data_IF_214587458005
#
_entry.id   IF_214587458005
#
_cell.length_a   1.000
_cell.length_b   1.000
_cell.length_c   1.000
_cell.angle_alpha   90.00
_cell.angle_beta   90.00
_cell.angle_gamma   90.00
#
_symmetry.space_group_name_H-M   'P 1'
#
loop_
_entity.id
_entity.type
_entity.pdbx_description
1 polymer ?
#
# COMPACT_ATOMS: atom_id res chain seq x y z
N UNK A 1 48.39 54.21 -15.68
CA UNK A 1 47.96 53.69 -17.34
C UNK A 1 47.92 51.55 -17.03
N UNK A 2 47.96 51.13 -15.98
CA UNK A 2 46.47 50.96 -15.16
C UNK A 2 45.34 50.67 -16.50
N UNK A 3 45.20 48.92 -16.78
CA UNK A 3 43.74 48.53 -16.88
C UNK A 3 44.62 46.65 -16.01
N UNK A 4 43.85 46.91 -14.96
CA UNK A 4 42.96 45.45 -14.59
C UNK A 4 42.16 45.19 -15.46
N UNK A 5 41.75 44.13 -14.43
CA UNK A 5 40.52 43.11 -15.35
C UNK A 5 40.03 42.17 -16.04
N UNK A 6 39.93 40.46 -16.00
CA UNK A 6 39.62 39.97 -15.18
C UNK A 6 38.68 38.13 -15.47
N UNK A 7 39.15 38.03 -14.11
CA UNK A 7 39.09 36.60 -14.02
C UNK A 7 37.68 36.06 -14.23
N UNK A 8 36.95 35.20 -14.83
CA UNK A 8 35.87 34.51 -14.18
C UNK A 8 35.67 33.08 -14.44
N UNK A 9 36.24 32.84 -13.22
CA UNK A 9 35.57 31.48 -12.94
C UNK A 9 34.13 31.07 -13.45
N UNK A 10 34.37 30.14 -14.23
CA UNK A 10 32.89 29.07 -14.12
C UNK A 10 33.34 28.59 -13.37
N UNK A 11 32.73 28.66 -12.00
CA UNK A 11 32.08 27.82 -10.99
C UNK A 11 30.71 27.69 -11.22
N UNK A 12 30.42 26.78 -12.41
CA UNK A 12 29.09 25.86 -12.41
C UNK A 12 29.02 25.03 -11.21
N UNK A 13 27.56 25.43 -10.51
CA UNK A 13 27.20 25.74 -9.30
C UNK A 13 26.53 23.76 -9.54
N UNK A 14 27.28 23.47 -8.42
CA UNK A 14 26.39 21.44 -8.12
C UNK A 14 25.15 21.50 -8.02
N UNK A 15 24.57 21.40 -9.11
CA UNK A 15 23.34 20.75 -8.46
C UNK A 15 23.30 19.19 -7.78
N UNK A 16 23.49 19.17 -7.22
CA UNK A 16 23.62 17.65 -6.23
C UNK A 16 21.63 16.95 -6.71
N UNK A 17 21.79 15.99 -6.95
CA UNK A 17 20.45 15.23 -7.65
C UNK A 17 19.68 15.45 -6.31
N UNK A 18 18.07 15.71 -6.67
CA UNK A 18 17.74 15.43 -5.38
C UNK A 18 17.81 14.65 -4.61
N UNK A 19 17.67 14.87 -3.35
CA UNK A 19 17.87 14.11 -2.19
C UNK A 19 17.24 12.60 -2.17
N UNK A 20 17.36 11.71 -2.05
CA UNK A 20 16.99 10.07 -2.02
C UNK A 20 16.45 9.90 -1.16
N UNK A 21 15.10 10.85 -1.06
CA UNK A 21 13.57 10.98 0.26
C UNK A 21 12.32 10.45 -0.75
N UNK A 22 11.51 10.23 0.11
CA UNK A 22 10.47 10.07 -0.38
C UNK A 22 9.82 11.82 -0.23
N UNK A 23 8.51 11.83 -0.33
CA UNK A 23 7.93 12.80 -0.10
C UNK A 23 6.41 12.79 1.32
N UNK A 24 6.59 11.99 2.07
CA UNK A 24 6.11 11.72 2.93
C UNK A 24 5.25 12.64 4.37
N UNK A 25 6.05 13.46 3.83
CA UNK A 25 5.99 15.59 4.52
C UNK A 25 4.71 15.44 3.79
N UNK A 26 4.42 15.13 2.83
CA UNK A 26 2.84 15.50 2.54
C UNK A 26 1.43 14.46 2.54
N UNK A 27 1.76 13.58 3.05
CA UNK A 27 1.01 12.67 3.71
C UNK A 27 0.85 12.80 5.27
N UNK A 28 -0.62 12.58 4.95
CA UNK A 28 -0.78 11.91 7.17
C UNK A 28 -1.74 10.45 6.65
N UNK A 29 -1.95 10.11 8.11
CA UNK A 29 -2.73 8.97 8.29
C UNK A 29 -4.08 9.86 9.36
N UNK A 30 -5.21 9.53 9.18
CA UNK A 30 -6.05 9.77 9.84
C UNK A 30 -7.45 8.93 9.23
N UNK A 31 -8.28 9.02 10.37
CA UNK A 31 -9.80 8.11 9.93
C UNK A 31 -9.97 7.67 8.87
N UNK A 32 -10.19 6.52 8.02
CA UNK A 32 -11.27 6.27 6.88
C UNK A 32 -12.46 5.69 7.02
N UNK A 33 -13.68 6.79 7.03
CA UNK A 33 -14.94 6.07 7.11
C UNK A 33 -15.42 4.47 6.51
N UNK A 34 -15.68 3.58 7.41
CA UNK A 34 -16.23 2.35 7.42
C UNK A 34 -14.58 1.62 6.47
N UNK A 35 -13.31 1.74 6.77
CA UNK A 35 -11.58 1.24 6.26
C UNK A 35 -11.04 1.36 7.20
N UNK A 36 -11.66 1.72 8.50
CA UNK A 36 -10.38 2.11 9.72
C UNK A 36 -9.59 3.49 9.68
N UNK A 37 -7.94 3.31 9.34
CA UNK A 37 -6.93 4.37 9.00
C UNK A 37 -7.06 4.12 7.30
N UNK A 38 -6.64 4.99 6.90
CA UNK A 38 -6.11 5.67 5.59
C UNK A 38 -4.91 6.64 5.09
N UNK A 39 -4.28 6.71 4.30
CA UNK A 39 -3.58 7.56 4.02
C UNK A 39 -3.95 8.89 3.40
N UNK A 40 -4.10 10.19 3.18
CA UNK A 40 -4.45 11.14 3.13
C UNK A 40 -3.16 12.40 2.61
N UNK A 41 -3.85 12.67 1.32
CA UNK A 41 -2.75 14.00 0.90
C UNK A 41 -3.30 15.53 1.74
N UNK A 42 -1.78 15.99 2.72
CA UNK A 42 -1.77 16.72 3.12
C UNK A 42 -1.88 17.96 2.05
N UNK A 43 -1.40 17.94 1.02
CA UNK A 43 -1.32 19.37 -0.17
C UNK A 43 -1.49 18.34 -1.69
N UNK A 44 -1.69 19.52 -2.41
CA UNK A 44 -1.66 19.07 -4.22
C UNK A 44 -0.44 18.41 -4.27
N UNK A 45 -0.53 16.77 -4.64
CA UNK A 45 0.83 15.93 -4.95
C UNK A 45 0.63 15.58 -6.38
N UNK A 46 1.70 16.22 -7.53
CA UNK A 46 1.96 16.01 -8.86
C UNK A 46 2.03 14.69 -8.94
N UNK A 47 1.49 14.50 -10.53
CA UNK A 47 1.48 12.41 -10.90
C UNK A 47 3.17 12.03 -10.78
N UNK A 48 2.79 11.01 -10.33
CA UNK A 48 4.78 10.15 -10.38
C UNK A 48 5.31 10.69 -9.26
N UNK A 49 5.22 11.57 -8.49
CA UNK A 49 6.04 11.93 -7.20
C UNK A 49 5.98 10.52 -6.10
N UNK A 50 6.94 10.32 -5.84
CA UNK A 50 7.50 9.29 -4.47
C UNK A 50 6.90 9.37 -3.23
N UNK A 51 6.05 9.07 -2.98
CA UNK A 51 5.26 9.38 -1.85
C UNK A 51 5.83 9.07 -0.57
N UNK A 52 5.99 7.62 -0.61
CA UNK A 52 6.79 6.60 0.82
C UNK A 52 7.61 5.36 0.13
N UNK A 53 8.94 5.93 0.54
CA UNK A 53 9.94 4.37 0.49
C UNK A 53 10.07 3.76 1.71
N UNK A 54 9.37 2.65 2.07
CA UNK A 54 9.60 2.43 3.22
C UNK A 54 10.46 0.90 3.41
N UNK A 55 11.10 0.04 4.40
CA UNK A 55 11.58 -0.83 4.49
C UNK A 55 11.13 -1.81 5.61
N UNK A 56 10.95 -3.18 4.74
CA UNK A 56 10.31 -3.75 5.65
C UNK A 56 10.45 -4.39 7.25
N UNK A 57 9.03 -4.38 7.82
CA UNK A 57 8.96 -4.60 9.33
C UNK A 57 9.64 -6.27 10.37
N UNK A 58 8.76 -6.76 8.60
CA UNK A 58 9.01 -8.40 8.32
C UNK A 58 9.26 -8.61 7.20
N UNK A 59 10.05 -9.53 6.77
CA UNK A 59 10.44 -10.20 4.97
C UNK A 59 10.61 -11.52 5.03
N UNK A 60 10.09 -11.90 4.37
CA UNK A 60 10.72 -13.87 4.09
C UNK A 60 11.59 -13.75 2.68
N UNK A 61 11.90 -15.16 2.70
CA UNK A 61 12.89 -15.25 1.20
C UNK A 61 11.39 -15.45 0.12
N UNK A 62 11.74 -15.16 -0.75
CA UNK A 62 10.45 -15.00 -1.50
C UNK A 62 9.66 -16.72 -2.28
N UNK A 63 11.45 -17.75 -1.95
CA UNK A 63 11.10 -19.25 -2.16
C UNK A 63 10.41 -19.66 -1.52
N UNK A 64 10.13 -19.18 0.04
CA UNK A 64 9.63 -19.86 1.72
C UNK A 64 8.33 -18.97 1.67
N UNK A 65 7.10 -20.12 1.55
CA UNK A 65 5.74 -19.86 2.29
C UNK A 65 5.93 -19.70 3.83
N UNK A 66 5.63 -18.74 4.51
CA UNK A 66 5.79 -18.55 6.34
C UNK A 66 4.36 -19.31 6.53
N UNK A 67 5.22 -20.02 7.43
CA UNK A 67 4.35 -20.69 8.42
C UNK A 67 3.59 -20.54 9.61
N UNK A 68 2.71 -20.31 10.40
CA UNK A 68 2.54 -19.91 11.75
C UNK A 68 3.93 -19.21 12.50
N UNK A 69 4.62 -20.21 12.36
CA UNK A 69 5.58 -20.93 13.77
C UNK A 69 6.53 -19.63 13.24
N UNK A 70 6.73 -19.33 12.01
CA UNK A 70 7.65 -18.42 11.38
C UNK A 70 7.21 -17.26 11.43
N UNK A 71 6.26 -17.39 11.33
CA UNK A 71 5.59 -15.54 11.21
C UNK A 71 5.77 -14.92 12.71
N UNK A 72 5.22 -16.25 13.93
CA UNK A 72 5.30 -16.06 15.19
C UNK A 72 6.97 -15.34 15.65
N UNK A 73 7.89 -16.32 15.22
CA UNK A 73 9.13 -15.99 15.63
C UNK A 73 10.19 -15.05 15.09
N UNK A 74 9.48 -14.57 13.63
CA UNK A 74 9.75 -13.25 13.33
C UNK A 74 9.46 -11.91 14.07
N UNK A 75 7.88 -12.02 14.68
CA UNK A 75 7.50 -11.22 15.51
C UNK A 75 7.80 -11.04 16.64
N UNK A 76 7.96 -12.38 17.27
CA UNK A 76 8.83 -12.04 18.56
C UNK A 76 10.17 -11.85 18.72
N UNK A 77 11.09 -11.34 17.42
CA UNK A 77 12.35 -11.17 17.12
C UNK A 77 12.46 -9.59 16.91
N UNK A 78 11.57 -8.87 16.67
CA UNK A 78 10.78 -7.57 16.49
C UNK A 78 11.33 -6.95 18.21
N UNK A 79 12.27 -5.69 18.43
CA UNK A 79 11.93 -5.18 19.52
C UNK A 79 10.75 -4.21 19.75
N UNK A 80 10.54 -4.37 21.17
CA UNK A 80 9.29 -3.81 22.25
C UNK A 80 8.48 -3.01 21.25
N UNK A 81 9.25 -1.87 20.74
CA UNK A 81 8.44 -0.88 19.98
C UNK A 81 8.33 -1.51 18.76
N UNK A 82 8.41 -1.91 18.10
CA UNK A 82 8.35 -2.48 17.07
C UNK A 82 7.12 -3.56 17.04
N UNK A 83 6.99 -3.99 18.27
CA UNK A 83 5.92 -4.96 18.74
C UNK A 83 4.82 -4.38 18.79
N UNK A 84 5.06 -3.27 19.34
CA UNK A 84 4.00 -2.30 19.49
C UNK A 84 3.68 -1.58 18.67
N UNK A 85 4.31 -0.93 17.58
CA UNK A 85 3.78 -0.68 16.03
C UNK A 85 3.16 -1.48 15.16
N UNK A 86 3.90 -2.44 15.33
CA UNK A 86 3.24 -4.22 14.65
C UNK A 86 1.65 -4.05 15.14
N UNK A 87 1.75 -4.20 16.93
CA UNK A 87 -0.11 -4.81 17.48
C UNK A 87 -1.07 -3.42 16.86
N UNK A 88 -0.89 -2.08 16.11
CA UNK A 88 -1.50 -1.55 15.87
C UNK A 88 -2.10 -2.02 14.46
N UNK A 89 -1.59 -2.51 13.87
CA UNK A 89 -2.28 -2.33 12.29
C UNK A 89 -3.20 -2.96 12.48
N UNK A 90 -4.09 -3.18 11.36
CA UNK A 90 -5.40 -3.92 10.86
C UNK A 90 -5.22 -5.46 11.27
N UNK A 91 -5.96 -5.74 12.18
CA UNK A 91 -6.11 -7.34 12.40
C UNK A 91 -7.37 -7.87 12.09
N UNK A 92 -7.08 -8.73 10.96
CA UNK A 92 -8.40 -9.46 10.62
C UNK A 92 -7.74 -10.98 9.65
N UNK A 93 -8.30 -12.15 10.11
CA UNK A 93 -8.40 -13.49 9.35
C UNK A 93 -9.22 -13.90 8.70
N UNK A 94 -9.43 -13.87 7.09
CA UNK A 94 -10.97 -14.46 6.59
C UNK A 94 -10.41 -15.82 6.83
N UNK A 95 -12.15 -16.73 6.53
CA UNK A 95 -12.26 -18.38 7.17
C UNK A 95 -11.44 -19.13 6.12
N UNK A 96 -10.89 -18.72 5.21
CA UNK A 96 -9.48 -19.34 4.25
C UNK A 96 -8.06 -19.33 4.78
N UNK A 97 -7.87 -18.51 5.58
CA UNK A 97 -6.70 -18.03 6.60
C UNK A 97 -6.67 -18.78 7.76
N UNK A 98 -7.65 -18.91 8.78
CA UNK A 98 -8.32 -19.86 10.02
C UNK A 98 -7.90 -21.14 9.11
N UNK A 99 -8.70 -21.56 8.21
CA UNK A 99 -8.10 -22.85 7.71
C UNK A 99 -6.97 -23.58 7.53
N UNK A 100 -6.35 -22.66 6.65
CA UNK A 100 -4.80 -22.72 6.64
C UNK A 100 -3.81 -22.57 8.05
N UNK A 101 -4.05 -21.72 8.59
CA UNK A 101 -3.08 -21.71 9.67
C UNK A 101 -3.97 -22.95 10.65
N UNK A 102 -5.02 -23.38 10.82
CA UNK A 102 -5.51 -24.59 11.47
C UNK A 102 -4.85 -25.88 10.95
N UNK A 103 -4.62 -25.78 9.94
CA UNK A 103 -4.06 -27.17 9.09
C UNK A 103 -2.08 -27.02 9.68
N UNK A 104 -1.54 -25.67 9.75
CA UNK A 104 -0.56 -25.59 10.31
C UNK A 104 -0.25 -26.11 11.51
N UNK A 105 -0.85 -25.86 12.58
CA UNK A 105 -0.57 -25.65 13.94
C UNK A 105 -1.23 -26.55 14.61
N UNK A 106 -2.51 -27.60 14.07
CA UNK A 106 -3.26 -28.67 14.61
C UNK A 106 -4.19 -27.59 15.24
N UNK A 107 -4.32 -27.12 16.08
CA UNK A 107 -5.51 -26.21 16.57
C UNK A 107 -6.52 -25.03 15.70
N UNK A 108 -7.64 -25.28 16.17
CA UNK A 108 -8.85 -24.49 15.78
C UNK A 108 -8.30 -22.69 15.82
N UNK A 109 -8.94 -22.16 15.14
CA UNK A 109 -8.59 -20.32 15.38
C UNK A 109 -9.18 -19.70 17.00
N UNK A 110 -9.91 -20.36 17.44
CA UNK A 110 -10.82 -20.29 18.59
C UNK A 110 -9.42 -20.76 19.84
N UNK A 111 -8.87 -21.93 19.76
CA UNK A 111 -8.33 -22.11 20.40
C UNK A 111 -6.51 -21.96 20.76
N UNK A 112 -5.78 -20.52 19.79
CA UNK A 112 -5.04 -20.11 19.57
C UNK A 112 -4.84 -19.27 20.83
N UNK A 113 -4.10 -19.15 21.43
CA UNK A 113 -3.64 -18.21 22.34
C UNK A 113 -4.07 -17.04 21.80
N UNK A 114 -5.03 -16.01 22.73
CA UNK A 114 -5.52 -14.42 21.67
C UNK A 114 -3.78 -13.73 21.65
N UNK A 115 -2.96 -14.13 21.74
CA UNK A 115 -1.92 -13.36 21.65
C UNK A 115 -1.37 -13.80 19.70
N UNK A 116 -1.71 -15.09 19.92
CA UNK A 116 -0.90 -15.64 18.42
C UNK A 116 -2.13 -15.33 17.52
N UNK A 117 -3.68 -15.76 17.80
CA UNK A 117 -4.70 -14.83 17.38
C UNK A 117 -4.13 -13.63 16.50
N UNK A 118 -4.02 -12.75 17.73
CA UNK A 118 -3.61 -11.04 16.88
C UNK A 118 -2.63 -11.48 16.31
N UNK A 119 -1.57 -12.01 15.83
CA UNK A 119 -0.09 -11.61 15.72
C UNK A 119 -0.60 -12.30 13.77
N UNK A 120 -0.85 -13.79 13.78
CA UNK A 120 -1.30 -14.06 12.81
C UNK A 120 -2.41 -13.29 12.06
N UNK A 121 -3.41 -13.19 12.69
CA UNK A 121 -4.57 -12.00 12.00
C UNK A 121 -3.80 -10.63 11.42
N UNK A 122 -3.17 -10.06 11.91
CA UNK A 122 -2.24 -8.96 11.49
C UNK A 122 -1.54 -9.45 10.19
N UNK A 123 -0.67 -10.12 10.25
CA UNK A 123 -0.21 -10.90 9.22
C UNK A 123 -1.08 -10.98 7.75
N UNK A 124 -1.73 -11.73 8.33
CA UNK A 124 -2.74 -12.45 6.83
C UNK A 124 -3.48 -10.76 6.31
N UNK A 125 -3.71 -10.04 7.31
CA UNK A 125 -4.41 -8.85 6.42
C UNK A 125 -3.67 -7.90 6.06
N UNK A 126 -1.94 -7.75 6.26
CA UNK A 126 -1.08 -6.93 5.67
C UNK A 126 0.12 -7.74 5.08
N UNK A 127 0.41 -8.53 4.98
CA UNK A 127 1.21 -8.95 3.59
C UNK A 127 0.92 -9.01 2.48
N UNK A 128 1.62 -8.19 2.06
CA UNK A 128 1.82 -8.09 0.50
C UNK A 128 3.14 -8.59 0.04
N UNK A 129 3.76 -9.69 0.35
CA UNK A 129 5.23 -10.18 0.28
C UNK A 129 5.84 -9.90 1.72
N UNK A 130 5.32 -8.85 2.04
CA UNK A 130 6.05 -8.45 3.48
C UNK A 130 5.43 -7.41 4.14
N UNK A 131 5.39 -7.09 5.33
CA UNK A 131 5.24 -6.23 7.07
C UNK A 131 5.75 -5.09 6.76
N UNK A 132 4.86 -3.92 6.70
CA UNK A 132 4.96 -2.90 6.55
C UNK A 132 4.63 -1.87 7.84
N UNK A 133 4.50 -0.74 7.94
CA UNK A 133 4.12 0.52 9.18
C UNK A 133 3.02 1.02 8.44
N UNK A 134 4.35 1.80 7.99
CA UNK A 134 3.04 2.64 7.05
C UNK A 134 2.24 2.11 5.66
N UNK A 135 3.09 1.55 5.16
CA UNK A 135 2.34 1.43 3.67
C UNK A 135 1.02 0.37 4.16
N UNK A 136 0.67 -0.60 5.68
CA UNK A 136 -0.14 -1.44 5.57
C UNK A 136 -1.91 -0.36 5.97
N UNK A 137 -1.19 0.97 5.86
CA UNK A 137 -2.57 2.15 5.97
C UNK A 137 -2.85 2.62 4.42
N UNK A 138 -2.48 2.21 3.66
CA UNK A 138 -2.96 2.18 2.54
C UNK A 138 -4.16 1.27 2.18
N UNK A 139 -5.38 1.78 1.86
CA UNK A 139 -6.54 1.39 1.18
C UNK A 139 -6.64 1.06 -0.01
N UNK A 140 -7.60 0.42 -0.04
CA UNK A 140 -8.19 -0.39 -1.87
C UNK A 140 -8.93 0.77 -2.37
N UNK A 141 -8.49 0.65 -3.57
CA UNK A 141 -9.71 1.16 -4.99
C UNK A 141 -9.68 0.19 -5.57
N UNK A 142 -10.52 -0.45 -6.72
CA UNK A 142 -10.36 -0.87 -8.35
C UNK A 142 -9.90 0.34 -9.09
N UNK A 143 -9.98 1.58 -8.34
CA UNK A 143 -9.26 2.54 -9.52
C UNK A 143 -8.36 3.38 -8.17
N UNK A 144 -7.16 2.75 -8.16
CA UNK A 144 -6.36 3.24 -7.48
C UNK A 144 -6.31 4.60 -8.37
N UNK A 145 -4.97 5.37 -7.37
CA UNK A 145 -4.50 6.32 -7.75
C UNK A 145 -3.34 6.59 -7.39
N UNK A 146 -2.72 5.49 -6.94
CA UNK A 146 -1.27 5.15 -5.67
C UNK A 146 -0.52 3.87 -6.52
N UNK A 147 0.43 3.61 -7.11
CA UNK A 147 0.72 2.24 -7.37
C UNK A 147 2.02 1.80 -6.37
N UNK A 148 2.59 0.69 -5.89
CA UNK A 148 3.38 0.55 -5.72
C UNK A 148 4.39 -0.51 -6.30
N UNK A 149 5.68 -0.71 -6.21
CA UNK A 149 6.76 -1.22 -6.76
C UNK A 149 7.70 -1.49 -5.54
N UNK A 150 8.54 -2.80 -5.14
CA UNK A 150 10.05 -3.06 -4.52
C UNK A 150 11.12 -2.42 -5.43
N UNK A 151 11.80 -1.17 -4.99
CA UNK A 151 12.71 -1.19 -5.73
C UNK A 151 14.52 -1.94 -4.84
N UNK A 152 14.86 -2.61 -5.62
CA UNK A 152 15.90 -3.36 -5.76
C UNK A 152 17.37 -2.73 -5.34
N UNK A 153 17.39 -1.08 -5.62
CA UNK A 153 18.21 -0.43 -5.60
C UNK A 153 18.83 0.44 -4.17
N UNK A 154 17.26 0.70 -3.49
CA UNK A 154 16.84 1.20 -2.26
C UNK A 154 16.36 0.45 -1.13
N UNK A 155 16.23 -1.40 -1.25
CA UNK A 155 15.84 -2.09 -0.83
C UNK A 155 14.60 -1.80 -0.11
N UNK A 156 13.69 -0.92 -0.57
CA UNK A 156 12.51 -0.86 -0.10
C UNK A 156 11.27 -0.74 -0.94
N UNK A 157 10.27 -0.82 -0.38
CA UNK A 157 8.99 -1.16 -1.03
C UNK A 157 8.97 0.74 -1.55
N UNK A 158 8.39 0.92 -2.26
CA UNK A 158 8.26 2.11 -2.86
C UNK A 158 6.41 2.39 -3.92
N UNK A 159 6.54 3.50 -3.08
CA UNK A 159 4.70 3.92 -4.05
C UNK A 159 4.85 5.58 -4.03
N UNK A 160 3.93 5.58 -5.63
CA UNK A 160 4.12 6.40 -6.28
C UNK A 160 2.53 6.69 -6.64
N UNK A 161 2.40 8.18 -7.04
CA UNK A 161 0.80 8.45 -7.54
C UNK A 161 0.73 8.26 -9.01
N UNK A 162 -0.22 8.12 -9.77
CA UNK A 162 -0.23 7.61 -11.09
C UNK A 162 -1.36 8.38 -11.60
N UNK A 163 -1.61 9.45 -11.25
CA UNK A 163 -2.12 10.89 -11.09
C UNK A 163 -1.86 11.86 -10.17
N UNK A 164 -2.51 13.28 -10.46
CA UNK A 164 -2.76 14.18 -9.39
C UNK A 164 -3.15 13.90 -8.19
N UNK A 165 -3.30 14.70 -7.06
CA UNK A 165 -3.63 14.10 -6.38
C UNK A 165 -4.22 15.54 -5.36
N UNK A 166 -5.52 15.81 -5.22
CA UNK A 166 -5.80 17.14 -4.44
C UNK A 166 -5.33 16.85 -2.96
N UNK A 167 -5.47 17.93 -2.57
CA UNK A 167 -5.54 18.32 -0.99
C UNK A 167 -6.27 17.60 -0.22
N UNK A 168 -6.39 16.31 0.85
CA UNK A 168 -7.49 16.43 1.59
C UNK A 168 -7.80 14.42 0.46
N UNK A 169 -7.25 14.30 -0.64
CA UNK A 169 -7.93 12.97 -0.97
C UNK A 169 -7.14 12.06 -0.17
N UNK A 170 -8.00 10.55 -0.54
CA UNK A 170 -6.87 9.39 -0.01
C UNK A 170 -5.97 8.85 -1.04
N UNK A 171 -4.75 8.36 -0.61
CA UNK A 171 -4.06 7.43 -1.27
C UNK A 171 -4.24 6.21 -1.32
N UNK A 172 -5.24 5.55 -2.39
CA UNK A 172 -5.24 4.11 -2.34
C UNK A 172 -4.91 3.44 -3.87
N UNK A 173 -4.64 1.85 -3.25
CA UNK A 173 -4.29 1.42 -3.92
C UNK A 173 -5.15 -0.12 -4.85
N UNK A 174 -4.10 -0.88 -5.56
CA UNK A 174 -5.03 -1.96 -5.53
C UNK A 174 -4.63 -3.28 -4.52
N UNK A 175 -5.50 -3.83 -3.84
CA UNK A 175 -5.14 -5.18 -3.56
C UNK A 175 -4.92 -6.28 -4.64
N UNK A 176 -5.19 -6.25 -5.64
CA UNK A 176 -5.41 -7.24 -7.00
C UNK A 176 -4.75 -7.03 -7.75
N UNK A 177 -4.73 -8.06 -8.62
CA UNK A 177 -4.21 -7.99 -9.72
C UNK A 177 -5.60 -8.72 -11.10
N UNK A 178 -6.98 -7.85 -10.69
CA UNK A 178 -8.05 -8.22 -11.35
C UNK A 178 -8.72 -7.19 -12.06
N UNK A 179 -8.06 -6.61 -12.76
CA UNK A 179 -8.54 -5.41 -13.76
C UNK A 179 -9.40 -5.75 -14.64
N UNK A 180 -9.64 -6.93 -15.33
CA UNK A 180 -10.43 -7.59 -16.20
C UNK A 180 -11.59 -8.19 -15.13
N UNK A 181 -11.65 -8.63 -13.93
CA UNK A 181 -12.59 -8.96 -13.12
C UNK A 181 -14.12 -8.09 -13.25
N UNK A 182 -15.40 -8.65 -13.16
CA UNK A 182 -16.77 -8.30 -13.15
C UNK A 182 -16.79 -7.82 -11.73
N UNK A 183 -17.52 -7.06 -11.28
CA UNK A 183 -17.79 -6.25 -9.89
C UNK A 183 -18.05 -7.42 -8.44
N UNK A 184 -18.78 -8.73 -9.23
CA UNK A 184 -19.11 -9.53 -8.16
C UNK A 184 -17.54 -10.33 -8.11
N UNK A 185 -16.86 -10.69 -8.88
CA UNK A 185 -15.46 -11.44 -8.40
C UNK A 185 -14.72 -10.46 -7.73
N UNK A 186 -14.55 -9.25 -8.07
CA UNK A 186 -13.71 -8.39 -7.48
C UNK A 186 -14.22 -8.30 -5.74
N UNK A 187 -15.69 -8.08 -5.44
CA UNK A 187 -15.86 -7.79 -4.19
C UNK A 187 -15.70 -9.63 -3.59
N UNK A 188 -16.01 -10.73 -4.32
CA UNK A 188 -15.45 -11.97 -3.44
C UNK A 188 -13.78 -11.93 -3.09
N UNK A 189 -13.14 -11.43 -4.02
CA UNK A 189 -12.12 -11.67 -3.74
C UNK A 189 -11.35 -10.78 -2.51
N UNK A 190 -12.08 -9.31 -2.19
CA UNK A 190 -12.02 -8.57 -1.33
C UNK A 190 -12.16 -9.01 0.13
N UNK A 191 -13.17 -9.98 0.13
CA UNK A 191 -13.69 -10.53 1.43
C UNK A 191 -12.02 -10.95 2.54
N UNK A 192 -10.89 -11.04 1.77
CA UNK A 192 -10.14 -11.51 2.65
C UNK A 192 -9.83 -10.03 3.44
N UNK A 193 -9.81 -9.37 3.23
CA UNK A 193 -9.99 -8.12 3.91
C UNK A 193 -10.80 -7.95 4.48
N UNK A 194 -11.99 -8.59 4.58
CA UNK A 194 -13.10 -8.04 5.64
C UNK A 194 -14.27 -6.61 5.15
N UNK A 195 -13.97 -6.28 3.81
CA UNK A 195 -14.47 -4.79 3.46
C UNK A 195 -15.53 -4.95 2.18
N UNK A 196 -16.37 -4.21 1.90
CA UNK A 196 -16.95 -3.92 0.70
C UNK A 196 -16.50 -3.08 -0.21
N UNK A 197 -15.86 -3.19 -1.19
CA UNK A 197 -15.44 -1.93 -1.98
C UNK A 197 -16.30 -0.93 -2.35
N UNK A 198 -16.67 0.12 -2.16
CA UNK A 198 -17.07 1.28 -2.68
C UNK A 198 -16.16 2.23 -3.44
N UNK A 199 -15.66 1.82 -4.02
CA UNK A 199 -15.00 2.75 -5.02
C UNK A 199 -15.92 3.15 -6.54
N UNK A 200 -15.70 4.45 -7.39
CA UNK A 200 -16.64 4.74 -8.33
C UNK A 200 -16.58 3.52 -9.59
N UNK A 201 -15.65 2.65 -9.61
CA UNK A 201 -15.65 0.85 -10.38
C UNK A 201 -16.79 0.18 -9.84
N UNK A 202 -16.87 0.33 -8.45
CA UNK A 202 -18.07 -0.63 -7.70
C UNK A 202 -19.30 0.08 -7.21
N UNK A 203 -19.05 1.33 -7.43
CA UNK A 203 -20.71 1.88 -7.86
C UNK A 203 -21.39 1.10 -8.55
N UNK A 204 -22.99 1.60 -8.40
CA UNK A 204 -23.89 0.74 -9.08
C UNK A 204 -24.79 1.61 -10.46
N UNK A 205 -23.35 2.06 -11.22
CA UNK A 205 -23.64 2.74 -12.77
C UNK A 205 -24.87 2.12 -13.15
N UNK A 206 -25.64 1.37 -12.79
CA UNK A 206 -26.93 1.06 -14.21
C UNK A 206 -27.99 1.75 -13.60
N UNK A 207 -27.68 2.70 -13.04
CA UNK A 207 -28.74 4.36 -12.31
C UNK A 207 -28.39 5.76 -13.54
N UNK A 208 -27.22 5.27 -14.03
CA UNK A 208 -26.90 6.36 -15.04
C UNK A 208 -27.42 6.02 -16.68
N UNK A 209 -27.75 6.82 -17.27
CA UNK A 209 -28.67 6.48 -18.39
C UNK A 209 -26.87 6.16 -19.28
N UNK A 210 -26.54 5.55 -20.45
CA UNK A 210 -25.66 4.91 -21.14
C UNK A 210 -25.59 6.12 -22.25
N UNK A 211 -24.45 7.29 -21.96
CA UNK A 211 -23.96 8.00 -22.64
C UNK A 211 -23.99 7.51 -24.10
N UNK A 212 -24.48 7.06 -24.99
CA UNK A 212 -24.23 7.35 -25.95
C UNK A 212 -22.88 7.24 -26.44
N UNK A 213 -21.57 7.06 -26.79
CA UNK A 213 -20.37 6.65 -27.18
C UNK A 213 -20.66 7.83 -28.52
N UNK A 214 -20.63 8.92 -29.19
CA UNK A 214 -20.68 9.15 -30.69
C UNK A 214 -19.74 8.00 -31.19
N UNK A 215 -19.93 7.31 -32.26
CA UNK A 215 -19.31 6.67 -32.85
C UNK A 215 -17.99 7.12 -33.52
N UNK A 216 -16.34 6.43 -33.49
CA UNK A 216 -15.28 6.40 -34.26
C UNK A 216 -15.68 6.00 -35.53
N UNK A 217 -15.98 7.52 -36.31
CA UNK A 217 -15.98 7.10 -38.42
C UNK A 217 -14.63 6.73 -38.21
N UNK A 218 -14.10 5.52 -38.76
CA UNK A 218 -13.16 5.65 -39.79
C UNK A 218 -13.02 6.06 -40.98
N UNK A 219 -12.02 7.08 -41.36
CA UNK A 219 -12.55 7.03 -42.76
C UNK A 219 -11.02 6.32 -43.17
N UNK A 220 -11.20 5.44 -43.78
CA UNK A 220 -10.23 4.80 -45.48
C UNK A 220 -9.80 5.89 -46.26
#
# INVERSE_FOLDING_TARGET
MDTAQDTQNLNQSQAQPPSCGDSRHLIEVRDSPGKGLGIFAKANIPRGTRILAESSLIKFNENEQPTAKTIMQAFESLSPSQQESYLELHNYACDLDKQILESQTGQTWDELPEMHQRVLGIYTANSFGSIHLLASRFNHSCLPNTTHLYNPTLDKETFHTIQDISAGEELLISYMDGSNWVKSKRQEYLQKWGFECNCPACEDTRKAEPKRRNGWSYHY
#
